data_IF_575040116772
#
_entry.id   IF_575040116772
#
_cell.length_a   1.000
_cell.length_b   1.000
_cell.length_c   1.000
_cell.angle_alpha   90.00
_cell.angle_beta   90.00
_cell.angle_gamma   90.00
#
_symmetry.space_group_name_H-M   'P 1'
#
loop_
_entity.id
_entity.type
_entity.pdbx_description
1 polymer ?
#
# COMPACT_ATOMS: atom_id res chain seq x y z
N UNK A 1 6.64 33.58 11.88
CA UNK A 1 6.84 34.89 10.46
C UNK A 1 7.53 34.03 9.39
N UNK A 2 7.03 33.35 8.51
CA UNK A 2 7.32 32.84 7.29
C UNK A 2 7.67 33.60 6.49
N UNK A 3 7.71 34.74 6.32
CA UNK A 3 7.87 35.47 5.27
C UNK A 3 9.05 35.11 4.44
N UNK A 4 9.26 34.24 3.23
CA UNK A 4 10.13 34.05 2.38
C UNK A 4 10.74 33.09 1.47
N UNK A 5 10.09 32.14 2.60
CA UNK A 5 10.10 29.98 2.02
C UNK A 5 8.65 29.79 1.21
N UNK A 6 8.69 29.74 0.12
CA UNK A 6 7.63 29.40 -0.95
C UNK A 6 7.54 27.63 -0.67
N UNK A 7 8.29 27.26 -0.33
CA UNK A 7 8.28 25.97 0.75
C UNK A 7 8.96 25.36 1.61
N UNK A 8 8.62 24.59 2.42
CA UNK A 8 9.16 24.26 4.07
C UNK A 8 10.72 23.87 3.76
N UNK A 9 11.51 23.75 4.48
CA UNK A 9 12.69 23.67 5.16
C UNK A 9 13.06 22.00 5.62
N UNK A 10 12.17 22.12 6.28
CA UNK A 10 12.65 21.16 7.10
C UNK A 10 10.87 20.42 7.64
N UNK A 11 10.52 19.08 7.32
CA UNK A 11 9.45 18.31 7.61
C UNK A 11 9.41 17.27 8.65
N UNK A 12 8.52 17.23 9.61
CA UNK A 12 8.43 16.49 10.65
C UNK A 12 7.30 15.05 10.25
N UNK A 13 7.35 13.99 9.39
CA UNK A 13 6.70 13.24 9.17
C UNK A 13 6.57 12.02 10.20
N UNK A 14 5.13 11.72 10.01
CA UNK A 14 4.49 11.33 11.46
C UNK A 14 4.36 9.36 10.74
N UNK A 15 5.30 8.40 11.45
CA UNK A 15 4.51 7.22 10.96
C UNK A 15 4.66 6.36 12.28
N UNK A 16 3.61 6.43 13.23
CA UNK A 16 3.68 6.22 14.51
C UNK A 16 3.65 4.64 14.72
N UNK A 17 2.72 3.74 14.17
CA UNK A 17 2.48 2.20 14.12
C UNK A 17 2.95 1.62 13.12
N UNK A 18 3.70 1.87 12.39
CA UNK A 18 4.67 1.26 12.24
C UNK A 18 6.12 2.20 11.40
N UNK A 19 7.14 1.39 11.52
CA UNK A 19 8.71 2.36 10.92
C UNK A 19 8.31 1.83 9.45
N UNK A 20 9.06 2.89 8.49
CA UNK A 20 9.20 3.21 7.13
C UNK A 20 10.27 2.10 6.98
N UNK A 21 11.34 1.79 7.93
CA UNK A 21 12.43 1.01 7.49
C UNK A 21 12.00 -0.84 7.47
N UNK A 22 10.91 -1.21 8.52
CA UNK A 22 10.19 -2.34 8.47
C UNK A 22 10.07 -2.70 6.37
N UNK A 23 10.40 -4.46 6.92
CA UNK A 23 10.34 -5.04 5.65
C UNK A 23 8.65 -5.04 5.23
N UNK A 24 8.43 -4.44 4.12
CA UNK A 24 6.79 -4.74 3.34
C UNK A 24 6.40 -5.99 3.50
N UNK A 25 5.01 -6.59 3.57
CA UNK A 25 4.63 -7.73 3.76
C UNK A 25 4.82 -8.65 5.07
N UNK A 26 5.90 -8.17 5.78
CA UNK A 26 5.63 -8.33 7.36
C UNK A 26 4.84 -7.93 8.31
N UNK A 27 4.25 -8.89 9.08
CA UNK A 27 3.05 -7.94 10.45
C UNK A 27 1.92 -6.97 9.92
N UNK A 28 2.52 -5.80 10.48
CA UNK A 28 1.68 -4.55 9.91
C UNK A 28 2.10 -3.81 8.81
N UNK A 29 3.40 -3.68 8.25
CA UNK A 29 3.84 -3.69 7.17
C UNK A 29 3.53 -3.65 6.03
N UNK A 30 3.38 -2.37 4.96
CA UNK A 30 2.89 -2.88 3.06
C UNK A 30 3.31 -1.79 2.55
N UNK A 31 2.03 -1.21 1.78
CA UNK A 31 2.13 -0.06 0.85
C UNK A 31 2.44 1.26 1.45
N UNK A 32 2.08 1.14 3.41
CA UNK A 32 1.67 2.46 3.97
C UNK A 32 3.68 3.13 4.07
N UNK A 33 4.60 1.84 4.27
CA UNK A 33 5.79 1.87 4.57
C UNK A 33 6.59 2.18 3.12
N UNK A 34 5.94 1.44 2.28
CA UNK A 34 7.00 1.99 1.22
C UNK A 34 6.44 3.15 0.63
N UNK A 35 5.19 3.65 0.91
CA UNK A 35 4.59 5.36 0.23
C UNK A 35 5.69 6.07 1.08
N UNK A 36 5.64 5.76 2.40
CA UNK A 36 6.16 7.11 3.29
C UNK A 36 7.67 7.24 3.19
N UNK A 37 8.58 6.25 2.93
CA UNK A 37 10.22 5.13 2.98
C UNK A 37 10.51 6.43 1.29
N UNK A 38 9.44 6.16 0.43
CA UNK A 38 9.92 6.67 -0.84
C UNK A 38 9.35 7.94 -0.97
N UNK A 39 8.11 8.61 -0.69
CA UNK A 39 8.01 9.92 -0.26
C UNK A 39 9.31 10.86 0.64
N UNK A 40 9.48 10.27 1.69
CA UNK A 40 10.54 10.82 2.78
C UNK A 40 11.89 11.38 1.92
N UNK A 41 12.72 9.48 1.03
CA UNK A 41 13.91 10.01 0.26
C UNK A 41 13.31 11.19 -1.20
N UNK A 42 12.54 11.03 -1.51
CA UNK A 42 12.25 11.83 -2.78
C UNK A 42 12.13 13.54 -2.70
N UNK A 43 11.73 13.52 -1.11
CA UNK A 43 11.99 15.17 -0.55
C UNK A 43 12.98 15.35 -0.49
N UNK A 44 13.53 14.30 0.64
CA UNK A 44 15.58 14.65 0.99
C UNK A 44 16.13 14.91 -0.46
N UNK A 45 16.18 13.89 -1.61
CA UNK A 45 16.72 14.07 -3.25
C UNK A 45 15.88 15.80 -3.45
N UNK A 46 15.44 16.36 -2.92
CA UNK A 46 14.46 17.67 -3.64
C UNK A 46 15.77 18.68 -2.54
N UNK A 47 16.25 18.57 -1.44
CA UNK A 47 16.83 19.27 -0.53
C UNK A 47 15.84 19.68 1.02
N UNK A 48 14.79 19.07 1.48
CA UNK A 48 14.34 18.96 2.16
C UNK A 48 14.69 18.40 3.17
N UNK A 49 14.78 18.58 4.84
CA UNK A 49 15.28 17.95 5.38
C UNK A 49 14.03 17.01 5.60
N UNK A 50 13.98 15.96 6.08
CA UNK A 50 12.50 15.06 6.68
C UNK A 50 13.45 13.96 7.31
N UNK A 51 12.25 14.25 8.75
CA UNK A 51 12.58 13.48 9.69
C UNK A 51 11.45 12.49 9.93
N UNK A 52 11.41 11.18 9.84
CA UNK A 52 10.69 10.48 10.11
C UNK A 52 10.36 9.86 11.24
N UNK A 53 9.67 10.36 12.40
CA UNK A 53 9.21 9.69 13.83
C UNK A 53 8.01 8.20 13.61
N UNK A 54 8.83 7.68 14.02
CA UNK A 54 8.04 6.23 14.83
C UNK A 54 8.34 5.74 15.57
N UNK A 55 7.42 4.96 16.19
CA UNK A 55 7.56 3.96 17.77
C UNK A 55 8.57 3.32 17.63
N UNK A 56 9.17 2.83 18.56
CA UNK A 56 10.46 2.13 18.65
C UNK A 56 9.57 0.68 19.06
N UNK A 57 9.75 -0.36 18.15
CA UNK A 57 8.86 -1.61 18.59
C UNK A 57 9.93 -2.65 18.65
N UNK A 58 10.74 -2.28 19.15
CA UNK A 58 12.18 -3.30 19.15
C UNK A 58 13.56 -2.74 20.43
N UNK A 59 14.11 -3.03 20.59
CA UNK A 59 15.22 -2.06 21.69
C UNK A 59 16.42 -2.72 20.73
N UNK A 60 16.45 -3.30 19.89
CA UNK A 60 17.57 -3.31 18.80
C UNK A 60 17.85 -1.74 17.77
N UNK A 61 16.94 -1.63 17.55
CA UNK A 61 17.15 -0.05 16.54
C UNK A 61 17.48 0.70 17.14
N UNK A 62 18.57 1.75 16.51
CA UNK A 62 18.92 2.74 17.32
C UNK A 62 17.75 3.69 17.65
N UNK A 63 18.22 5.05 17.51
CA UNK A 63 17.24 6.34 18.13
C UNK A 63 17.20 7.21 16.71
N UNK A 64 18.45 7.11 15.97
CA UNK A 64 18.37 7.50 14.38
C UNK A 64 19.10 6.98 13.47
N UNK A 65 18.27 6.93 12.47
CA UNK A 65 18.52 5.91 11.29
C UNK A 65 18.90 7.23 9.86
N UNK A 66 19.85 7.12 9.91
CA UNK A 66 20.12 7.78 8.37
C UNK A 66 19.86 7.63 7.17
N UNK A 67 18.42 7.52 6.67
CA UNK A 67 18.14 6.51 5.18
C UNK A 67 18.72 7.52 4.07
N UNK A 68 18.87 8.88 4.11
CA UNK A 68 19.57 9.63 2.45
C UNK A 68 20.40 10.86 3.10
N UNK A 69 20.98 11.30 2.14
CA UNK A 69 21.70 12.81 3.33
C UNK A 69 20.68 13.85 3.63
N UNK A 70 19.70 13.84 3.44
CA UNK A 70 18.41 14.85 4.19
C UNK A 70 17.54 13.85 4.55
N UNK A 71 16.98 12.78 4.80
CA UNK A 71 16.05 11.82 5.58
C UNK A 71 16.77 11.24 6.60
N UNK A 72 16.37 11.11 8.17
CA UNK A 72 16.43 10.27 9.01
C UNK A 72 15.32 9.76 9.66
N UNK A 73 15.23 8.54 9.78
CA UNK A 73 14.43 7.72 10.78
C UNK A 73 14.42 7.97 12.27
N UNK A 74 13.67 8.47 12.76
CA UNK A 74 13.43 8.82 14.80
C UNK A 74 13.26 7.66 15.31
N UNK A 75 13.28 7.07 16.63
CA UNK A 75 12.08 6.37 17.05
C UNK A 75 12.20 6.46 18.02
N UNK A 76 10.84 7.04 18.42
CA UNK A 76 10.59 6.85 19.82
C UNK A 76 10.19 5.97 20.64
N UNK A 77 10.14 6.50 22.20
CA UNK A 77 9.95 5.39 22.93
C UNK A 77 8.61 5.40 23.61
N UNK A 78 7.44 5.25 23.31
CA UNK A 78 6.53 5.39 23.58
C UNK A 78 6.19 4.37 23.97
N UNK A 79 5.48 3.76 25.01
CA UNK A 79 5.73 2.11 25.69
C UNK A 79 6.60 1.70 25.85
N UNK A 80 6.47 0.02 25.62
CA UNK A 80 7.30 -0.63 25.74
C UNK A 80 7.89 -1.26 24.35
N UNK A 81 9.30 -0.89 24.40
CA UNK A 81 10.63 -1.41 23.15
C UNK A 81 10.00 -2.83 22.66
N UNK A 82 8.87 -3.10 21.79
CA UNK A 82 8.18 -4.20 21.66
C UNK A 82 7.73 -4.21 20.96
N UNK A 83 7.28 -5.29 20.17
CA UNK A 83 5.67 -4.95 19.33
C UNK A 83 4.29 -4.72 20.46
N UNK A 84 3.22 -4.22 19.80
CA UNK A 84 2.50 -3.89 20.36
C UNK A 84 1.31 -4.05 19.56
N UNK A 85 0.38 -4.75 20.00
CA UNK A 85 -0.73 -4.73 18.84
C UNK A 85 -1.39 -3.26 18.77
N UNK A 86 -1.93 -3.16 17.47
CA UNK A 86 -2.35 -2.16 16.81
C UNK A 86 -3.95 -1.54 17.55
N UNK A 87 -4.61 -2.36 18.14
CA UNK A 87 -5.89 -2.05 19.05
C UNK A 87 -5.21 -1.67 20.50
N UNK A 88 -4.46 -1.65 20.70
CA UNK A 88 -3.75 -0.96 22.26
C UNK A 88 -2.70 0.08 21.53
N UNK A 89 -2.47 0.54 20.46
CA UNK A 89 -1.36 1.50 19.93
C UNK A 89 -2.08 2.65 20.55
N UNK A 90 -3.47 3.43 20.51
CA UNK A 90 -4.06 4.38 20.86
C UNK A 90 -4.18 5.17 22.26
N UNK A 91 -3.58 4.46 23.19
CA UNK A 91 -3.48 4.40 24.50
C UNK A 91 -2.12 5.23 24.78
N UNK A 92 -0.97 5.05 23.51
CA UNK A 92 0.34 5.49 23.58
C UNK A 92 0.88 6.98 22.63
N UNK A 93 -0.35 7.37 21.96
CA UNK A 93 -0.16 8.41 21.33
C UNK A 93 -0.08 9.97 22.33
N UNK A 94 -0.55 9.90 23.45
CA UNK A 94 0.15 10.85 24.38
C UNK A 94 1.65 11.21 24.59
N UNK A 95 2.08 9.88 24.83
CA UNK A 95 3.13 9.41 25.39
C UNK A 95 4.19 9.70 23.71
N UNK A 96 3.77 9.61 22.83
CA UNK A 96 4.69 9.99 21.42
C UNK A 96 4.79 11.50 21.30
N UNK A 97 3.38 11.50 21.75
CA UNK A 97 3.25 13.37 20.99
C UNK A 97 4.06 14.57 22.03
N UNK A 98 3.87 13.74 23.19
CA UNK A 98 4.91 14.43 24.14
C UNK A 98 6.59 14.44 23.79
N UNK A 99 7.03 13.28 23.14
CA UNK A 99 8.63 13.24 23.23
C UNK A 99 8.78 13.80 21.72
N UNK A 100 7.55 13.66 20.64
CA UNK A 100 7.91 14.54 19.41
C UNK A 100 7.83 16.24 19.78
N UNK A 101 6.80 16.14 20.51
CA UNK A 101 7.09 17.27 20.41
C UNK A 101 8.12 18.70 21.19
N UNK A 102 8.91 17.71 21.86
CA UNK A 102 10.65 18.22 22.41
C UNK A 102 11.67 18.17 21.17
N UNK A 103 11.19 17.68 19.97
CA UNK A 103 12.01 17.81 18.90
C UNK A 103 11.65 18.55 17.53
N UNK A 104 10.63 18.98 17.32
CA UNK A 104 9.43 20.16 16.41
C UNK A 104 10.58 21.25 16.48
N UNK A 105 11.68 22.39 17.08
CA UNK A 105 11.50 23.86 17.26
C UNK A 105 12.21 23.70 16.00
N UNK A 106 12.38 23.07 14.67
CA UNK A 106 13.49 23.58 13.78
C UNK A 106 12.45 23.15 12.52
N UNK A 107 10.82 22.36 12.65
CA UNK A 107 10.36 22.22 11.93
C UNK A 107 9.26 23.13 11.29
N UNK A 108 8.78 22.84 10.07
CA UNK A 108 8.19 23.96 9.70
C UNK A 108 7.03 23.50 9.51
N UNK A 109 6.60 22.04 9.22
CA UNK A 109 5.37 21.62 8.81
C UNK A 109 5.08 20.00 9.32
N UNK A 110 4.27 19.37 9.75
CA UNK A 110 3.81 17.83 9.94
C UNK A 110 3.26 17.54 8.92
N UNK A 111 3.72 16.46 8.50
CA UNK A 111 2.87 15.33 7.58
C UNK A 111 2.73 14.37 8.25
N UNK A 112 1.35 13.97 8.72
CA UNK A 112 1.02 12.59 9.07
C UNK A 112 0.32 11.63 8.52
N UNK A 113 0.64 10.11 8.45
CA UNK A 113 0.58 8.83 7.91
C UNK A 113 -0.24 7.90 9.08
N UNK A 114 -1.58 8.05 7.90
CA UNK A 114 -2.51 7.30 9.15
C UNK A 114 -3.66 7.56 9.98
N UNK A 115 -4.55 7.49 10.83
CA UNK A 115 -4.89 7.70 11.62
C UNK A 115 -4.43 8.06 12.99
N UNK A 116 -3.67 7.10 13.70
CA UNK A 116 -2.60 7.26 14.71
C UNK A 116 -1.76 8.53 14.55
N UNK A 117 -0.67 8.36 13.84
CA UNK A 117 0.01 9.57 13.62
C UNK A 117 -0.94 10.49 13.14
N UNK A 118 -2.09 10.60 12.50
CA UNK A 118 -2.75 12.19 12.74
C UNK A 118 -3.61 12.33 14.30
N UNK A 119 -4.06 11.73 14.95
CA UNK A 119 -4.21 12.19 16.25
C UNK A 119 -3.14 12.65 16.71
N UNK A 120 -1.97 12.13 16.69
CA UNK A 120 -0.45 12.72 17.10
C UNK A 120 -0.67 14.18 16.48
N UNK A 121 -0.59 14.21 15.14
CA UNK A 121 -0.09 15.26 14.40
C UNK A 121 -1.46 16.83 14.97
N UNK A 122 -2.42 16.07 15.13
CA UNK A 122 -3.64 17.14 15.88
C UNK A 122 -3.37 17.82 16.95
N UNK A 123 -2.49 16.98 18.28
CA UNK A 123 -2.27 17.33 19.42
C UNK A 123 -1.02 18.58 19.10
N UNK A 124 0.15 18.16 18.53
CA UNK A 124 1.24 18.67 18.11
C UNK A 124 0.73 20.36 17.50
N UNK A 125 -0.09 20.48 16.07
CA UNK A 125 -1.08 21.53 15.42
C UNK A 125 -1.43 22.40 16.66
N UNK A 126 -2.01 21.76 17.70
CA UNK A 126 -2.75 22.82 18.87
C UNK A 126 -1.74 23.00 19.70
N UNK A 127 -0.69 22.19 20.26
CA UNK A 127 0.23 22.60 21.41
C UNK A 127 1.46 23.56 20.48
N UNK A 128 2.16 23.33 19.49
CA UNK A 128 3.52 24.37 18.56
C UNK A 128 2.99 25.26 17.12
N UNK A 129 1.57 24.97 17.15
CA UNK A 129 0.78 26.19 15.73
C UNK A 129 1.57 25.63 14.42
N UNK A 130 2.18 24.59 14.38
CA UNK A 130 2.62 24.17 13.20
C UNK A 130 1.59 23.84 12.31
N UNK A 131 1.54 24.09 11.04
CA UNK A 131 0.52 23.22 9.80
C UNK A 131 1.08 22.16 9.53
N UNK A 132 -0.57 21.05 9.78
CA UNK A 132 -0.51 19.56 9.60
C UNK A 132 -1.42 19.26 8.27
N UNK A 133 -0.56 18.50 7.62
CA UNK A 133 -0.67 17.69 6.23
C UNK A 133 -0.97 16.34 6.38
N UNK A 134 -2.28 15.52 6.50
CA UNK A 134 -2.42 14.63 6.67
C UNK A 134 -2.98 13.29 5.53
N UNK A 135 -2.19 12.21 5.25
CA UNK A 135 -2.47 11.38 4.23
C UNK A 135 -3.45 9.85 4.90
N UNK A 136 -4.66 9.92 5.11
CA UNK A 136 -5.10 8.94 5.67
C UNK A 136 -5.06 7.25 5.71
N UNK A 137 -4.50 7.42 4.21
CA UNK A 137 -4.32 5.65 3.74
C UNK A 137 -5.21 4.46 3.85
N UNK A 138 -5.97 4.94 4.52
CA UNK A 138 -7.20 3.53 4.59
C UNK A 138 -7.85 4.52 5.86
N UNK A 139 -9.37 4.11 5.67
CA UNK A 139 -10.42 5.28 5.95
C UNK A 139 -11.49 4.20 6.65
N UNK A 140 -11.51 3.88 7.95
CA UNK A 140 -12.73 3.26 8.72
C UNK A 140 -13.92 2.89 8.02
N UNK A 141 -14.42 4.33 7.48
CA UNK A 141 -16.22 3.60 7.27
C UNK A 141 -15.97 3.12 5.55
N UNK A 142 -15.05 3.55 4.45
CA UNK A 142 -15.02 2.45 3.99
C UNK A 142 -14.53 1.35 3.56
N UNK A 143 -13.60 0.97 4.66
CA UNK A 143 -13.20 -0.15 4.96
C UNK A 143 -14.22 -0.87 6.05
N UNK A 144 -15.30 -0.54 6.57
CA UNK A 144 -16.44 -1.01 7.30
C UNK A 144 -17.78 -1.32 6.00
N UNK A 145 -17.51 -0.61 4.93
CA UNK A 145 -18.49 -0.79 3.77
C UNK A 145 -18.11 -1.85 2.95
N UNK A 146 -16.89 -2.14 3.24
CA UNK A 146 -16.62 -3.22 2.41
C UNK A 146 -15.57 -4.65 2.84
N UNK A 147 -16.24 -5.03 4.01
CA UNK A 147 -15.81 -6.08 4.75
C UNK A 147 -16.36 -7.14 3.99
N UNK A 148 -15.00 -8.21 3.79
CA UNK A 148 -14.93 -9.70 3.90
C UNK A 148 -15.77 -10.17 4.61
N UNK A 149 -16.08 -11.77 4.48
CA UNK A 149 -17.29 -12.52 5.48
C UNK A 149 -15.77 -12.62 7.03
N UNK A 150 -16.56 -12.37 7.78
CA UNK A 150 -15.98 -12.51 9.11
C UNK A 150 -15.05 -11.85 9.55
N UNK A 151 -14.59 -10.72 8.96
CA UNK A 151 -14.05 -9.36 9.14
C UNK A 151 -14.44 -8.40 10.05
N UNK A 152 -13.80 -8.17 11.34
CA UNK A 152 -14.45 -7.23 12.03
C UNK A 152 -14.25 -5.87 12.45
N UNK A 153 -15.38 -5.39 12.25
CA UNK A 153 -15.52 -3.56 12.25
C UNK A 153 -14.54 -3.15 12.93
N UNK A 154 -14.20 -1.92 12.24
CA UNK A 154 -13.01 -1.13 12.69
C UNK A 154 -13.54 -0.17 14.10
N UNK A 155 -13.02 0.12 14.87
CA UNK A 155 -13.80 0.44 16.22
C UNK A 155 -14.28 1.74 15.93
N UNK A 156 -15.26 2.86 16.97
CA UNK A 156 -15.54 3.73 16.90
C UNK A 156 -14.89 4.67 17.40
N UNK A 157 -13.56 4.47 18.29
CA UNK A 157 -12.81 5.32 18.79
C UNK A 157 -11.69 5.39 17.35
N UNK A 158 -11.43 4.94 16.27
CA UNK A 158 -10.80 5.19 15.00
C UNK A 158 -12.16 5.81 14.08
N UNK A 159 -13.11 5.88 13.79
CA UNK A 159 -13.65 6.36 13.31
C UNK A 159 -14.28 7.87 14.05
N UNK A 160 -14.10 8.14 14.76
CA UNK A 160 -14.32 9.53 15.93
C UNK A 160 -12.69 10.15 15.75
N UNK A 161 -11.73 9.38 15.38
CA UNK A 161 -10.39 9.86 15.44
C UNK A 161 -10.31 10.48 13.71
N UNK A 162 -10.50 9.56 12.81
CA UNK A 162 -10.73 10.28 11.48
C UNK A 162 -11.53 11.24 11.64
N UNK A 163 -12.38 11.33 11.41
CA UNK A 163 -13.44 12.53 11.71
C UNK A 163 -12.91 13.53 12.48
N UNK A 164 -11.97 13.71 13.40
CA UNK A 164 -11.00 14.85 14.46
C UNK A 164 -9.93 15.20 13.03
N UNK A 165 -9.48 14.37 12.60
CA UNK A 165 -7.94 14.63 11.87
C UNK A 165 -8.59 15.38 10.80
N UNK A 166 -9.85 15.54 9.77
CA UNK A 166 -10.39 15.43 8.67
C UNK A 166 -11.06 17.27 9.04
N UNK A 167 -11.15 17.36 10.70
CA UNK A 167 -11.77 18.79 10.62
C UNK A 167 -10.70 19.52 10.88
N UNK A 168 -9.36 19.09 11.60
CA UNK A 168 -8.43 19.80 11.76
C UNK A 168 -7.28 20.12 11.40
N UNK A 169 -6.65 18.79 10.13
CA UNK A 169 -5.79 19.05 9.24
C UNK A 169 -6.09 20.09 8.44
N UNK A 170 -5.01 20.58 7.94
CA UNK A 170 -4.53 22.30 7.10
C UNK A 170 -4.99 21.71 5.68
N UNK A 171 -4.74 20.54 5.19
CA UNK A 171 -4.41 20.05 3.81
C UNK A 171 -4.61 18.19 4.07
N UNK A 172 -5.67 17.44 3.57
CA UNK A 172 -5.98 16.25 3.14
C UNK A 172 -4.96 15.89 1.68
N UNK A 173 -4.23 14.88 1.80
CA UNK A 173 -4.10 14.20 0.05
C UNK A 173 -4.93 12.55 0.25
N UNK A 174 -5.53 12.82 -0.67
CA UNK A 174 -6.25 11.73 -1.00
C UNK A 174 -5.22 10.97 -2.34
N UNK A 175 -5.25 9.89 -2.39
CA UNK A 175 -5.02 9.37 -3.44
C UNK A 175 -5.32 8.85 -4.80
N UNK A 176 -6.61 9.19 -4.67
CA UNK A 176 -7.52 8.94 -5.54
C UNK A 176 -9.30 10.11 -5.49
N UNK A 177 -9.21 10.32 -6.95
CA UNK A 177 -10.63 10.95 -6.86
C UNK A 177 -11.51 10.54 -5.73
N UNK A 178 -11.92 9.20 -6.23
CA UNK A 178 -13.33 8.32 -5.09
C UNK A 178 -12.37 8.56 -3.62
N UNK A 179 -11.40 8.42 -2.77
CA UNK A 179 -11.20 8.93 -1.78
C UNK A 179 -11.20 10.48 -1.83
N UNK A 180 -11.06 11.24 -2.27
CA UNK A 180 -11.17 12.42 -2.27
C UNK A 180 -12.82 13.26 -2.22
N UNK A 181 -13.59 12.18 -3.04
CA UNK A 181 -15.37 11.86 -2.69
C UNK A 181 -15.37 11.52 -1.58
N UNK A 182 -14.91 10.60 -1.11
CA UNK A 182 -15.30 9.86 0.08
C UNK A 182 -15.52 10.81 0.91
N UNK A 183 -13.90 11.29 1.28
CA UNK A 183 -13.41 12.50 2.14
C UNK A 183 -15.02 13.48 2.29
N UNK A 184 -14.96 14.45 1.51
CA UNK A 184 -16.28 15.16 1.37
C UNK A 184 -17.77 14.81 1.60
N UNK A 185 -17.47 13.05 1.03
CA UNK A 185 -19.31 12.69 1.07
C UNK A 185 -19.22 12.40 2.78
N UNK A 186 -18.67 11.81 3.01
CA UNK A 186 -18.83 10.73 4.37
C UNK A 186 -18.16 11.23 5.39
N UNK A 187 -16.85 12.57 5.11
CA UNK A 187 -16.57 13.17 6.51
C UNK A 187 -16.56 14.26 6.88
N UNK A 188 -17.05 15.14 6.03
CA UNK A 188 -17.39 16.78 6.15
C UNK A 188 -15.79 16.93 5.75
N UNK A 189 -14.75 16.79 4.96
CA UNK A 189 -13.68 17.48 4.14
C UNK A 189 -14.33 18.57 3.41
N UNK A 190 -13.98 19.71 3.06
CA UNK A 190 -14.12 20.75 2.42
C UNK A 190 -12.94 20.15 1.54
N UNK A 191 -13.58 20.86 0.04
CA UNK A 191 -13.45 21.01 -1.26
C UNK A 191 -11.72 21.33 -1.20
N UNK A 192 -11.63 22.31 -0.67
CA UNK A 192 -10.28 23.72 -0.59
C UNK A 192 -9.15 23.21 -0.07
N UNK A 193 -9.80 22.07 0.81
CA UNK A 193 -8.92 21.09 1.96
C UNK A 193 -8.16 19.81 1.23
N UNK A 194 -8.69 19.48 0.10
CA UNK A 194 -8.47 18.37 -0.19
C UNK A 194 -7.39 18.20 -1.71
N UNK A 195 -6.45 17.87 -1.36
CA UNK A 195 -5.63 17.29 -2.80
C UNK A 195 -5.08 15.78 -3.05
N UNK A 196 -5.22 15.67 -4.50
CA UNK A 196 -5.31 14.26 -5.00
C UNK A 196 -3.65 14.19 -5.43
N UNK A 197 -3.09 12.96 -4.50
CA UNK A 197 -1.60 13.04 -4.51
C UNK A 197 -1.18 11.26 -4.60
N UNK A 198 -1.79 10.98 -6.24
CA UNK A 198 -1.58 9.50 -6.43
C UNK A 198 -0.40 8.89 -5.73
N UNK A 199 0.25 8.23 -5.33
CA UNK A 199 1.64 7.32 -4.64
C UNK A 199 2.18 6.72 -5.87
N UNK A 200 3.58 6.71 -6.20
CA UNK A 200 4.19 6.33 -7.56
C UNK A 200 4.50 4.68 -7.94
N UNK A 201 5.18 4.79 -8.63
CA UNK A 201 6.01 2.78 -9.00
C UNK A 201 7.20 3.85 -8.89
N UNK A 202 8.33 3.05 -8.55
CA UNK A 202 9.45 3.46 -8.66
C UNK A 202 10.09 2.26 -10.34
N UNK A 203 9.73 3.25 -10.92
CA UNK A 203 10.64 2.71 -12.78
C UNK A 203 11.60 2.12 -12.63
N UNK A 204 12.30 2.49 -11.44
CA UNK A 204 14.44 1.88 -11.78
C UNK A 204 13.72 0.50 -11.33
N UNK A 205 13.64 0.17 -10.30
CA UNK A 205 13.09 -1.43 -10.09
C UNK A 205 12.18 -1.85 -10.54
N UNK A 206 11.18 -1.72 -11.03
CA UNK A 206 10.15 -2.05 -11.85
C UNK A 206 10.04 -1.76 -13.32
N UNK A 207 10.54 -2.61 -14.07
CA UNK A 207 10.16 -1.41 -15.34
C UNK A 207 10.11 -3.12 -16.57
N UNK A 208 10.03 -2.89 -17.65
CA UNK A 208 9.39 -4.04 -18.50
C UNK A 208 11.20 -5.15 -18.78
N UNK A 209 10.65 -6.59 -18.77
CA UNK A 209 12.05 -7.73 -18.65
C UNK A 209 11.46 -8.61 -19.00
N UNK A 210 12.78 -9.26 -19.38
CA UNK A 210 13.18 -10.67 -19.92
C UNK A 210 12.16 -11.77 -19.63
N UNK A 211 11.00 -12.51 -19.38
CA UNK A 211 10.32 -13.04 -18.89
C UNK A 211 11.27 -14.93 -18.79
N UNK A 212 11.45 -14.99 -20.30
CA UNK A 212 12.21 -16.20 -20.17
C UNK A 212 13.67 -16.43 -19.27
N UNK A 213 14.44 -15.21 -19.49
CA UNK A 213 15.54 -15.32 -18.30
C UNK A 213 15.34 -15.36 -17.15
N UNK A 214 13.99 -14.86 -16.52
CA UNK A 214 13.53 -14.75 -15.08
C UNK A 214 13.03 -16.47 -14.87
N UNK A 215 12.53 -16.95 -15.85
CA UNK A 215 11.85 -18.26 -15.38
C UNK A 215 13.21 -18.91 -15.56
N UNK A 216 14.30 -19.03 -16.59
CA UNK A 216 15.30 -19.81 -16.08
C UNK A 216 16.57 -19.83 -14.68
N UNK A 217 16.16 -18.56 -14.18
CA UNK A 217 16.34 -17.79 -13.26
C UNK A 217 16.16 -18.80 -11.35
N UNK A 218 14.73 -19.32 -11.92
CA UNK A 218 14.24 -19.64 -10.73
C UNK A 218 13.39 -21.17 -10.88
N UNK A 219 14.27 -21.55 -11.95
CA UNK A 219 13.56 -22.45 -12.03
C UNK A 219 12.31 -22.93 -12.69
N UNK A 220 11.62 -21.31 -13.02
CA UNK A 220 10.31 -22.01 -13.83
C UNK A 220 9.83 -22.46 -15.34
N UNK A 221 9.40 -23.32 -15.31
CA UNK A 221 9.16 -23.67 -16.75
C UNK A 221 8.99 -22.96 -17.60
N UNK A 222 9.12 -23.05 -19.44
CA UNK A 222 9.14 -22.12 -19.69
C UNK A 222 7.53 -21.88 -20.39
N UNK A 223 6.93 -23.53 -20.91
CA UNK A 223 5.34 -23.63 -21.27
C UNK A 223 4.48 -23.55 -20.06
N UNK A 224 4.61 -23.13 -19.16
CA UNK A 224 3.92 -23.44 -17.94
C UNK A 224 3.41 -21.84 -17.88
N UNK A 225 1.85 -21.26 -17.33
CA UNK A 225 1.11 -20.65 -17.53
C UNK A 225 1.05 -20.02 -15.64
N UNK A 226 1.69 -18.90 -15.65
CA UNK A 226 2.06 -18.46 -14.18
C UNK A 226 0.88 -17.32 -14.16
N UNK A 227 0.25 -17.51 -12.43
CA UNK A 227 -0.65 -17.00 -11.85
C UNK A 227 0.10 -16.22 -10.71
N UNK A 228 0.43 -14.81 -10.51
CA UNK A 228 1.05 -14.66 -9.10
C UNK A 228 0.30 -13.67 -8.52
N UNK A 229 0.00 -14.06 -6.90
CA UNK A 229 -0.15 -13.17 -5.72
C UNK A 229 0.95 -12.67 -5.29
N UNK A 230 1.22 -11.45 -5.03
CA UNK A 230 1.83 -10.65 -3.91
C UNK A 230 1.07 -9.55 -2.83
N UNK A 231 1.66 -10.37 -2.03
CA UNK A 231 0.58 -9.07 -0.60
C UNK A 231 0.77 -10.17 0.67
N UNK A 232 0.57 -9.29 1.63
CA UNK A 232 0.02 -10.50 3.25
C UNK A 232 -0.97 -11.03 3.11
N UNK A 233 -0.76 -12.09 3.63
CA UNK A 233 -1.68 -13.45 3.91
C UNK A 233 -3.03 -12.90 4.58
N UNK A 234 -3.95 -12.74 4.20
CA UNK A 234 -4.90 -12.09 5.25
C UNK A 234 -6.36 -12.37 4.64
N UNK A 235 -7.29 -12.06 4.98
CA UNK A 235 -8.75 -12.34 4.70
C UNK A 235 -8.71 -10.94 3.68
N UNK A 236 -8.27 -9.41 3.60
CA UNK A 236 -8.73 -9.01 3.04
C UNK A 236 -8.40 -8.42 1.66
N UNK A 237 -6.91 -9.17 1.56
CA UNK A 237 -6.62 -9.59 0.43
C UNK A 237 -6.53 -10.72 -0.55
N UNK A 238 -7.74 -11.75 0.02
CA UNK A 238 -8.34 -12.74 -0.55
C UNK A 238 -7.72 -13.82 -1.52
N UNK A 239 -6.37 -14.52 -1.07
CA UNK A 239 -5.99 -15.65 -1.81
C UNK A 239 -6.65 -16.45 -1.81
N UNK A 240 -7.47 -16.82 -1.48
CA UNK A 240 -8.05 -17.81 -1.16
C UNK A 240 -9.15 -17.82 -2.32
N UNK A 241 -9.82 -16.55 -2.75
CA UNK A 241 -10.69 -16.52 -3.74
C UNK A 241 -9.35 -16.98 -5.12
N UNK A 242 -8.12 -16.76 -5.48
CA UNK A 242 -7.67 -17.55 -6.41
C UNK A 242 -6.89 -19.00 -6.61
N UNK A 243 -7.54 -19.48 -5.55
CA UNK A 243 -7.38 -21.07 -5.29
C UNK A 243 -8.47 -21.52 -5.74
N UNK A 244 -9.63 -21.08 -5.63
CA UNK A 244 -11.11 -21.50 -6.06
C UNK A 244 -10.96 -21.12 -7.79
N UNK A 245 -10.67 -20.02 -8.19
CA UNK A 245 -10.60 -20.05 -9.33
C UNK A 245 -9.75 -20.76 -10.10
N UNK A 246 -8.24 -20.83 -9.55
CA UNK A 246 -7.44 -22.30 -10.39
C UNK A 246 -8.30 -23.28 -10.22
N UNK A 247 -8.69 -24.11 -9.48
CA UNK A 247 -9.85 -25.17 -8.91
C UNK A 247 -10.88 -24.99 -10.43
N UNK A 248 -11.47 -23.63 -10.37
CA UNK A 248 -12.57 -23.59 -11.31
C UNK A 248 -11.85 -23.54 -13.00
N UNK A 249 -11.11 -23.18 -12.93
CA UNK A 249 -9.79 -22.88 -14.48
C UNK A 249 -9.65 -24.77 -14.98
N UNK A 250 -9.37 -25.60 -13.61
CA UNK A 250 -9.52 -26.51 -13.55
C UNK A 250 -10.18 -27.74 -14.24
N UNK A 251 -11.16 -27.44 -13.38
CA UNK A 251 -12.31 -28.31 -14.11
C UNK A 251 -12.96 -28.06 -15.44
N UNK A 252 -12.66 -26.84 -15.62
CA UNK A 252 -13.16 -26.54 -17.06
C UNK A 252 -12.26 -27.40 -18.29
N UNK A 253 -11.02 -27.03 -17.98
CA UNK A 253 -9.88 -27.84 -18.37
C UNK A 253 -9.31 -28.10 -17.72
N UNK A 254 -9.22 -29.80 -17.94
CA UNK A 254 -7.92 -30.79 -16.50
C UNK A 254 -6.79 -30.68 -17.37
N UNK A 255 -6.50 -30.17 -18.35
CA UNK A 255 -5.61 -30.12 -19.10
C UNK A 255 -4.26 -28.84 -18.20
N UNK A 256 -4.83 -28.21 -17.98
CA UNK A 256 -4.16 -27.00 -17.33
C UNK A 256 -3.11 -27.79 -15.80
N UNK A 257 -3.50 -28.62 -15.21
CA UNK A 257 -3.22 -29.44 -14.00
C UNK A 257 -1.63 -29.63 -14.45
N UNK A 258 -1.44 -29.40 -15.40
CA UNK A 258 0.13 -30.00 -16.29
C UNK A 258 0.79 -28.83 -16.92
N UNK A 259 0.49 -27.35 -16.85
CA UNK A 259 0.54 -26.20 -17.49
C UNK A 259 0.30 -24.87 -16.47
N UNK A 260 -0.10 -24.89 -15.60
CA UNK A 260 -0.57 -24.23 -15.06
C UNK A 260 -0.18 -23.74 -13.27
N UNK A 261 0.32 -22.41 -12.64
CA UNK A 261 0.91 -22.68 -11.82
C UNK A 261 0.32 -21.17 -10.72
N UNK A 262 -0.63 -21.62 -10.01
CA UNK A 262 -0.89 -19.97 -8.64
C UNK A 262 0.50 -19.97 -7.80
N UNK A 263 1.51 -18.72 -7.76
CA UNK A 263 2.26 -18.61 -6.90
C UNK A 263 1.95 -17.34 -5.81
N UNK A 264 1.82 -18.29 -4.47
CA UNK A 264 1.50 -17.16 -3.47
C UNK A 264 2.40 -16.35 -2.84
N UNK A 265 2.91 -15.21 -3.08
CA UNK A 265 3.98 -14.56 -2.14
C UNK A 265 3.58 -13.98 -1.04
N UNK A 266 3.85 -13.62 0.05
CA UNK A 266 3.46 -13.18 1.64
C UNK A 266 4.08 -13.67 2.74
N UNK A 267 3.98 -12.97 3.59
CA UNK A 267 3.83 -13.37 4.93
C UNK A 267 2.72 -13.18 6.02
N UNK A 268 2.46 -13.85 6.54
CA UNK A 268 1.09 -13.68 7.41
C UNK A 268 1.32 -12.80 8.14
N UNK A 269 -0.43 -12.18 8.65
CA UNK A 269 -0.54 -10.90 8.69
C UNK A 269 -1.66 -11.48 10.05
N UNK A 270 -1.26 -10.36 11.39
CA UNK A 270 -1.74 -10.35 12.28
C UNK A 270 -1.35 -11.36 13.17
N UNK A 271 -1.45 -11.33 14.85
CA UNK A 271 -0.70 -11.72 16.06
C UNK A 271 -0.79 -13.21 15.77
N UNK A 272 -1.35 -13.66 15.29
CA UNK A 272 -1.26 -15.92 14.78
C UNK A 272 -0.96 -16.08 13.98
N UNK A 273 -1.11 -14.98 12.29
CA UNK A 273 -1.42 -16.23 11.32
C UNK A 273 -1.97 -17.02 10.65
N UNK A 274 -3.11 -17.41 11.87
CA UNK A 274 -3.38 -18.49 11.69
C UNK A 274 -4.46 -18.67 10.43
N UNK A 275 -5.18 -17.71 9.92
CA UNK A 275 -6.14 -17.54 8.64
C UNK A 275 -4.50 -18.22 7.41
N UNK A 276 -3.47 -17.81 7.69
CA UNK A 276 -2.87 -18.00 6.54
C UNK A 276 -2.80 -19.51 6.08
N UNK A 277 -2.58 -20.43 7.54
CA UNK A 277 -2.45 -22.21 7.19
C UNK A 277 -3.60 -22.53 6.94
N UNK A 278 -4.64 -21.76 6.59
CA UNK A 278 -6.39 -22.71 5.99
C UNK A 278 -6.17 -22.96 4.44
N UNK A 279 -4.96 -21.98 3.87
CA UNK A 279 -4.50 -21.67 2.92
C UNK A 279 -4.54 -23.75 1.83
N UNK A 280 -3.38 -23.63 2.38
CA UNK A 280 -3.19 -25.11 2.01
C UNK A 280 -4.05 -26.07 2.09
N UNK A 281 -4.65 -26.27 3.54
CA UNK A 281 -6.00 -27.34 3.45
C UNK A 281 -6.81 -27.16 2.20
N UNK A 282 -6.98 -25.62 2.10
CA UNK A 282 -8.18 -25.01 1.01
C UNK A 282 -7.72 -25.59 -0.47
N UNK A 283 -6.37 -25.83 -0.85
CA UNK A 283 -5.90 -26.21 -2.05
C UNK A 283 -6.15 -27.70 -2.15
N UNK A 284 -5.91 -28.34 -1.04
CA UNK A 284 -6.20 -29.83 -1.02
C UNK A 284 -7.38 -30.30 -0.88
N UNK A 285 -8.58 -29.81 -0.28
CA UNK A 285 -9.58 -29.84 -0.45
C UNK A 285 -10.22 -29.90 -1.94
N UNK A 286 -9.71 -28.79 -2.73
CA UNK A 286 -9.58 -28.25 -3.95
C UNK A 286 -9.24 -29.26 -4.86
N UNK A 287 -8.52 -30.39 -4.93
CA UNK A 287 -7.23 -30.87 -5.79
C UNK A 287 -6.45 -30.46 -6.28
N UNK A 288 -5.82 -28.83 -5.86
CA UNK A 288 -4.91 -28.53 -7.34
C UNK A 288 -3.50 -28.02 -6.03
N UNK A 289 -3.23 -28.59 -5.04
CA UNK A 289 -2.15 -28.95 -4.55
C UNK A 289 -0.84 -28.59 -4.72
N UNK A 290 -0.82 -29.32 -6.02
CA UNK A 290 0.56 -29.60 -6.71
C UNK A 290 1.01 -28.34 -7.11
N UNK A 291 -0.42 -27.48 -7.61
CA UNK A 291 -0.39 -26.57 -8.33
C UNK A 291 -0.08 -24.99 -7.91
N UNK A 292 -0.25 -25.04 -6.17
CA UNK A 292 -0.28 -23.97 -5.64
C UNK A 292 1.32 -23.83 -4.88
N UNK A 293 1.91 -22.59 -5.13
CA UNK A 293 3.25 -22.55 -4.72
C UNK A 293 3.39 -21.31 -3.60
N UNK A 294 3.60 -21.55 -2.13
CA UNK A 294 3.68 -21.15 -1.30
C UNK A 294 4.90 -20.48 -1.14
N UNK A 295 5.07 -19.39 -1.23
CA UNK A 295 6.76 -18.66 -0.96
C UNK A 295 6.47 -17.62 0.18
N UNK A 296 7.60 -17.29 0.83
CA UNK A 296 7.65 -16.56 2.17
C UNK A 296 7.74 -14.65 1.06
N UNK A 297 7.59 -13.76 2.05
CA UNK A 297 7.74 -12.31 1.57
C UNK A 297 8.67 -12.67 1.30
N UNK A 298 8.74 -11.60 -0.22
CA UNK A 298 10.49 -11.59 -0.87
C UNK A 298 10.81 -9.82 -1.05
N UNK A 299 11.61 -9.40 -0.71
CA UNK A 299 12.68 -8.40 -1.16
C UNK A 299 11.77 -7.45 -2.40
N UNK A 300 12.11 -6.09 -2.42
CA UNK A 300 11.51 -5.62 -3.84
C UNK A 300 12.06 -6.29 -4.97
N UNK A 301 13.88 -6.23 -4.81
CA UNK A 301 14.71 -6.53 -6.29
C UNK A 301 13.93 -8.15 -6.40
N UNK A 302 13.67 -8.97 -5.41
CA UNK A 302 13.33 -10.31 -5.77
C UNK A 302 11.84 -10.34 -6.16
N UNK A 303 10.51 -9.27 -5.80
CA UNK A 303 9.29 -9.46 -6.44
C UNK A 303 9.97 -8.62 -7.72
N UNK A 304 10.70 -8.09 -8.44
CA UNK A 304 10.61 -7.64 -9.56
C UNK A 304 11.27 -8.98 -10.41
N UNK A 305 11.94 -9.43 -10.06
CA UNK A 305 11.87 -11.56 -11.09
C UNK A 305 10.77 -11.92 -10.90
N UNK A 306 9.89 -12.27 -9.87
CA UNK A 306 8.73 -12.64 -9.51
C UNK A 306 7.52 -12.13 -10.65
N UNK A 307 7.56 -11.03 -10.86
CA UNK A 307 6.98 -10.08 -11.80
C UNK A 307 7.03 -10.36 -12.70
N UNK A 308 8.32 -10.54 -13.36
CA UNK A 308 8.63 -10.99 -14.76
C UNK A 308 8.58 -12.33 -14.72
N UNK A 309 8.48 -13.33 -14.11
CA UNK A 309 8.18 -14.97 -13.92
C UNK A 309 6.34 -14.88 -14.05
N UNK A 310 6.10 -14.05 -14.00
CA UNK A 310 4.40 -14.31 -14.29
C UNK A 310 4.17 -13.82 -15.44
N UNK A 311 2.97 -14.60 -15.68
CA UNK A 311 2.12 -13.97 -17.19
C UNK A 311 0.93 -13.17 -16.68
N UNK A 312 0.23 -13.38 -15.91
CA UNK A 312 -0.30 -12.65 -15.08
C UNK A 312 -0.53 -12.22 -13.64
N UNK A 313 -0.60 -11.33 -12.96
CA UNK A 313 -0.90 -10.94 -11.42
C UNK A 313 -2.23 -10.31 -10.93
N UNK A 314 -2.56 -11.18 -10.52
CA UNK A 314 -3.98 -11.64 -9.45
C UNK A 314 -3.62 -10.45 -8.28
N UNK A 315 -4.93 -9.51 -7.89
CA UNK A 315 -5.29 -8.66 -6.83
C UNK A 315 -6.60 -8.69 -6.57
N UNK A 316 -7.20 -9.90 -5.84
CA UNK A 316 -8.54 -10.59 -5.74
C UNK A 316 -8.99 -9.30 -4.00
N UNK A 317 -8.04 -8.22 -3.88
CA UNK A 317 -8.43 -7.58 -2.41
C UNK A 317 -9.96 -7.26 -2.25
N UNK A 318 -10.37 -7.43 -0.75
CA UNK A 318 -12.01 -6.83 -0.59
C UNK A 318 -11.80 -5.01 -0.69
N UNK A 319 -10.72 -4.57 -0.12
CA UNK A 319 -10.17 -3.15 -0.12
C UNK A 319 -8.96 -2.81 -0.47
N UNK A 320 -8.76 -1.54 -1.29
CA UNK A 320 -7.31 -1.63 -1.56
C UNK A 320 -7.72 -0.08 -1.90
N UNK A 321 -6.45 0.89 -0.92
CA UNK A 321 -6.45 2.65 -1.24
C UNK A 321 -6.21 2.90 -2.48
N UNK A 322 -5.00 2.27 -2.93
CA UNK A 322 -4.25 2.58 -4.29
C UNK A 322 -4.24 1.46 -5.21
N UNK A 323 -3.04 0.46 -4.83
CA UNK A 323 -2.65 -1.09 -5.24
C UNK A 323 -1.46 -0.91 -6.00
N UNK A 324 -0.48 -0.14 -5.31
CA UNK A 324 1.16 -0.69 -5.15
C UNK A 324 1.23 -2.36 -6.19
N UNK A 325 1.10 -3.28 -5.97
CA UNK A 325 1.35 -4.23 -6.30
C UNK A 325 0.40 -4.08 -7.61
N UNK A 326 -0.74 -3.77 -8.16
CA UNK A 326 -1.29 -3.61 -9.36
C UNK A 326 -0.28 -2.70 -10.36
N UNK A 327 0.41 -1.76 -9.87
CA UNK A 327 1.25 -0.49 -10.21
C UNK A 327 2.72 -1.24 -10.80
N UNK A 328 3.55 -2.10 -9.80
CA UNK A 328 4.39 -2.39 -9.69
C UNK A 328 4.71 -3.42 -10.83
N UNK A 329 3.36 -4.95 -10.88
CA UNK A 329 3.46 -5.73 -12.16
C UNK A 329 2.99 -5.04 -13.35
N UNK A 330 2.20 -3.83 -13.04
CA UNK A 330 2.12 -3.51 -14.79
C UNK A 330 3.86 -2.74 -15.00
N UNK A 331 4.04 -2.02 -14.01
CA UNK A 331 5.38 -1.71 -14.51
C UNK A 331 6.52 -2.72 -15.02
N UNK A 332 6.37 -3.75 -14.89
CA UNK A 332 7.09 -4.78 -15.19
C UNK A 332 6.46 -5.11 -16.74
N UNK A 333 5.35 -4.68 -16.91
CA UNK A 333 4.76 -5.08 -18.23
C UNK A 333 3.53 -6.34 -17.77
N UNK A 334 3.46 -6.67 -16.99
CA UNK A 334 2.42 -7.61 -16.84
C UNK A 334 0.90 -7.36 -16.85
N UNK A 335 -0.45 -8.05 -17.37
CA UNK A 335 -0.98 -7.27 -17.19
C UNK A 335 -1.55 -7.83 -15.40
N UNK A 336 -2.86 -7.44 -14.84
CA UNK A 336 -3.30 -7.70 -13.94
C UNK A 336 -4.83 -7.63 -13.91
N UNK A 337 -5.30 -8.62 -13.13
CA UNK A 337 -6.40 -8.99 -12.65
C UNK A 337 -6.72 -8.68 -11.63
N UNK A 338 -7.21 -7.60 -11.01
CA UNK A 338 -7.63 -6.68 -10.34
C UNK A 338 -9.53 -6.71 -9.57
N UNK A 339 -9.67 -7.12 -8.11
CA UNK A 339 -11.62 -6.64 -8.29
C UNK A 339 -11.39 -4.84 -8.45
N UNK A 340 -12.90 -4.44 -8.78
CA UNK A 340 -13.37 -3.69 -8.90
C UNK A 340 -13.61 -2.91 -7.50
N UNK A 341 -12.80 -2.78 -6.73
CA UNK A 341 -13.16 -1.70 -5.53
C UNK A 341 -11.86 -0.43 -5.76
N UNK A 342 -12.05 -0.13 -4.81
CA UNK A 342 -11.64 1.69 -4.42
C UNK A 342 -10.27 1.85 -5.26
N UNK A 343 -8.91 2.11 -4.96
CA UNK A 343 -7.74 2.13 -6.13
C UNK A 343 -7.48 1.60 -6.85
N UNK A 344 -7.98 0.49 -7.09
CA UNK A 344 -7.59 -0.51 -8.13
C UNK A 344 -7.94 -0.38 -9.60
N UNK A 345 -9.49 0.56 -9.20
CA UNK A 345 -10.23 1.21 -10.72
C UNK A 345 -9.28 2.30 -10.80
N UNK A 346 -8.36 2.66 -10.50
CA UNK A 346 -7.22 4.40 -11.00
C UNK A 346 -6.19 3.34 -11.41
N UNK A 347 -6.08 2.17 -11.00
CA UNK A 347 -4.41 1.71 -11.18
C UNK A 347 -4.44 0.23 -12.31
N UNK A 348 -5.50 -0.08 -11.90
CA UNK A 348 -5.91 -0.80 -13.13
C UNK A 348 -7.16 -0.21 -14.14
N UNK A 349 -6.59 0.08 -15.44
CA UNK A 349 -7.69 0.21 -16.79
C UNK A 349 -8.15 -0.81 -17.42
N UNK A 350 -9.00 -1.10 -17.44
CA UNK A 350 -10.09 -2.25 -17.37
C UNK A 350 -10.04 -2.57 -19.13
N UNK A 351 -9.83 -3.51 -19.66
CA UNK A 351 -9.75 -4.13 -20.58
C UNK A 351 -8.68 -3.26 -21.77
N UNK A 352 -7.41 -2.75 -20.66
CA UNK A 352 -6.44 -2.00 -21.43
C UNK A 352 -5.20 -2.38 -20.91
N UNK A 353 -5.32 -2.29 -19.63
CA UNK A 353 -3.87 -2.63 -18.59
C UNK A 353 -4.37 -4.09 -17.92
N UNK A 354 -5.44 -4.32 -18.04
CA UNK A 354 -5.77 -5.47 -17.33
C UNK A 354 -7.19 -5.74 -16.77
N UNK A 355 -7.52 -6.59 -16.17
CA UNK A 355 -9.00 -6.66 -16.24
C UNK A 355 -9.95 -6.52 -14.68
N UNK A 356 -10.96 -5.66 -14.47
CA UNK A 356 -11.43 -5.68 -13.42
C UNK A 356 -12.59 -6.41 -13.28
N UNK A 357 -12.25 -7.52 -12.25
CA UNK A 357 -13.36 -8.42 -11.70
C UNK A 357 -14.40 -7.74 -10.52
N UNK A 358 -15.79 -7.77 -10.70
CA UNK A 358 -17.19 -7.37 -9.60
C UNK A 358 -17.00 -8.62 -9.20
N UNK A 359 -16.79 -8.08 -7.46
CA UNK A 359 -16.69 -9.04 -6.25
C UNK A 359 -16.06 -10.47 -6.52
N UNK A 360 -16.71 -11.29 -5.72
CA UNK A 360 -15.08 -12.70 -5.66
C UNK A 360 -15.70 -14.03 -5.77
N UNK A 361 -16.39 -13.77 -6.89
CA UNK A 361 -16.93 -15.47 -7.67
C UNK A 361 -15.81 -15.92 -8.36
N UNK A 362 -16.03 -17.29 -7.76
CA UNK A 362 -14.53 -17.70 -8.27
C UNK A 362 -14.72 -17.95 -9.75
N UNK A 363 -16.24 -18.12 -10.41
CA UNK A 363 -16.17 -18.48 -11.78
C UNK A 363 -15.91 -16.70 -12.46
N UNK A 364 -16.11 -16.03 -11.68
CA UNK A 364 -16.08 -14.67 -12.61
C UNK A 364 -14.63 -14.51 -12.53
N UNK A 365 -13.73 -14.92 -11.78
CA UNK A 365 -12.63 -14.56 -11.58
C UNK A 365 -11.95 -16.05 -12.58
N UNK A 366 -12.32 -16.95 -12.66
CA UNK A 366 -11.72 -17.93 -13.36
C UNK A 366 -11.71 -17.60 -15.21
N UNK A 367 -12.83 -16.93 -15.40
CA UNK A 367 -13.22 -15.99 -16.60
C UNK A 367 -12.61 -14.97 -17.16
N UNK A 368 -12.62 -13.71 -15.81
CA UNK A 368 -11.09 -12.85 -16.24
C UNK A 368 -9.75 -13.61 -16.71
N UNK A 369 -8.91 -14.50 -15.75
CA UNK A 369 -7.98 -15.42 -15.76
C UNK A 369 -7.76 -16.20 -17.51
N UNK A 370 -8.70 -16.66 -17.34
CA UNK A 370 -8.88 -17.39 -18.68
C UNK A 370 -8.96 -16.62 -19.95
N UNK A 371 -9.36 -15.41 -20.05
CA UNK A 371 -9.02 -14.57 -21.41
C UNK A 371 -8.38 -13.89 -21.07
N UNK A 372 -7.14 -13.71 -20.03
CA UNK A 372 -6.08 -13.70 -20.67
C UNK A 372 -4.80 -14.43 -20.74
N UNK A 373 -5.10 -15.68 -20.19
CA UNK A 373 -3.63 -16.86 -20.18
C UNK A 373 -4.06 -17.40 -21.79
N UNK A 374 -5.66 -17.56 -22.23
CA UNK A 374 -5.60 -18.41 -23.39
C UNK A 374 -5.74 -17.63 -24.89
N UNK A 375 -5.88 -15.82 -24.42
CA UNK A 375 -5.04 -15.33 -25.67
C UNK A 375 -3.30 -14.56 -25.41
N UNK A 376 -2.47 -14.93 -25.91
CA UNK A 376 -1.15 -15.12 -25.87
C UNK A 376 -0.58 -13.31 -26.68
N UNK A 377 -1.21 -13.37 -27.82
CA UNK A 377 -1.55 -11.88 -28.39
C UNK A 377 -1.85 -10.53 -27.82
N UNK A 378 -2.96 -10.90 -26.92
CA UNK A 378 -3.71 -10.08 -26.26
C UNK A 378 -3.06 -9.76 -25.06
N UNK A 379 -3.01 -10.92 -24.37
CA UNK A 379 -1.89 -10.83 -22.98
C UNK A 379 -0.54 -9.80 -23.11
N UNK A 380 0.43 -10.09 -24.37
CA UNK A 380 1.57 -9.05 -24.68
C UNK A 380 0.64 -7.63 -25.28
N UNK A 381 -0.35 -7.78 -25.60
CA UNK A 381 -0.42 -6.02 -25.80
C UNK A 381 -1.09 -5.60 -24.65
N UNK A 382 -1.70 -6.13 -23.99
CA UNK A 382 -2.23 -5.49 -22.71
C UNK A 382 -1.12 -5.53 -21.62
N UNK A 383 -0.01 -6.21 -21.46
CA UNK A 383 1.15 -6.12 -20.56
C UNK A 383 2.01 -5.12 -21.22
N UNK A 384 2.07 -4.63 -22.42
CA UNK A 384 2.66 -3.07 -23.13
C UNK A 384 1.90 -2.18 -22.67
N UNK A 385 0.45 -2.66 -22.63
CA UNK A 385 -0.32 -1.15 -22.50
C UNK A 385 -0.03 -0.82 -20.78
N UNK A 386 0.03 -1.95 -19.97
CA UNK A 386 0.18 -1.51 -18.57
C UNK A 386 1.66 -0.71 -18.21
N UNK A 387 2.48 -1.45 -18.94
CA UNK A 387 3.85 -0.71 -18.60
C UNK A 387 4.06 0.68 -19.53
N UNK A 388 3.14 0.99 -19.97
CA UNK A 388 2.51 2.28 -20.38
C UNK A 388 2.25 3.33 -19.62
N UNK A 389 1.15 2.56 -18.73
CA UNK A 389 -0.12 3.13 -18.14
C UNK A 389 0.97 2.97 -16.46
N UNK A 390 1.41 2.36 -15.98
CA UNK A 390 2.49 2.50 -14.93
C UNK A 390 3.22 3.50 -14.65
N UNK A 391 4.08 4.06 -16.30
CA UNK A 391 4.74 4.78 -16.15
C UNK A 391 4.01 6.30 -15.63
N UNK A 392 2.93 6.57 -16.20
CA UNK A 392 1.88 8.06 -15.42
C UNK A 392 2.17 7.97 -14.26
N UNK A 393 2.24 7.12 -13.29
CA UNK A 393 2.19 7.11 -11.41
C UNK A 393 3.68 7.02 -11.51
N UNK A 394 4.40 8.25 -11.31
CA UNK A 394 5.89 8.55 -10.96
C UNK A 394 5.93 8.66 -9.44
N UNK A 395 6.44 8.49 -8.53
CA UNK A 395 7.37 9.12 -7.78
C UNK A 395 7.71 10.61 -7.75
N UNK A 396 8.35 11.46 -8.93
CA UNK A 396 8.45 12.39 -8.81
C UNK A 396 7.41 13.54 -9.25
N UNK A 397 6.27 12.65 -9.33
CA UNK A 397 4.63 13.62 -9.63
C UNK A 397 4.37 13.29 -8.37
N UNK A 398 4.30 12.73 -7.38
CA UNK A 398 3.62 12.37 -6.13
C UNK A 398 4.51 13.19 -5.53
N UNK A 399 5.74 13.76 -5.55
CA UNK A 399 6.69 14.68 -4.85
C UNK A 399 6.66 15.77 -5.15
N UNK A 400 6.25 16.59 -6.18
CA UNK A 400 5.42 17.55 -6.87
C UNK A 400 3.92 17.57 -5.91
N UNK A 401 3.11 16.89 -6.42
CA UNK A 401 2.10 16.81 -6.20
C UNK A 401 2.02 17.32 -3.84
N UNK A 402 2.51 16.87 -3.58
CA UNK A 402 3.24 17.08 -2.08
C UNK A 402 3.83 18.09 -1.85
N UNK A 403 4.99 18.38 -2.59
CA UNK A 403 5.27 20.20 -2.14
C UNK A 403 3.96 21.20 -2.38
N UNK A 404 2.88 20.97 -3.71
CA UNK A 404 1.74 21.44 -3.42
C UNK A 404 1.02 21.80 -2.22
N UNK A 405 0.79 20.95 -1.53
CA UNK A 405 0.28 20.33 -0.83
C UNK A 405 1.14 20.93 0.66
N UNK A 406 2.14 20.89 0.52
CA UNK A 406 3.05 21.82 1.97
C UNK A 406 2.68 23.01 1.57
N UNK A 407 2.99 23.70 0.19
CA UNK A 407 2.59 25.33 0.07
C UNK A 407 1.30 25.50 0.76
N UNK A 408 0.29 24.94 0.42
CA UNK A 408 -1.30 25.34 0.83
C UNK A 408 -1.16 25.03 2.02
N UNK A 409 -0.79 24.63 3.16
CA UNK A 409 -0.18 23.81 3.92
C UNK A 409 0.03 25.48 5.05
N UNK A 410 1.26 25.52 4.63
CA UNK A 410 1.97 26.97 4.93
C UNK A 410 0.93 27.91 4.80
N UNK A 411 0.37 28.59 3.69
CA UNK A 411 -0.50 29.55 3.51
C UNK A 411 -1.88 29.59 4.08
N UNK A 412 -2.23 28.38 4.89
CA UNK A 412 -3.69 28.23 5.19
C UNK A 412 -3.59 29.44 6.89
N UNK A 413 -4.68 29.96 6.74
CA UNK A 413 -4.79 30.74 8.03
C UNK A 413 -4.84 29.80 9.16
N UNK A 414 -4.01 30.38 10.50
CA UNK A 414 -3.84 29.49 11.68
C UNK A 414 -5.55 29.66 12.19
N UNK A 415 -6.02 28.25 12.58
CA UNK A 415 -7.39 27.75 13.05
C UNK A 415 -7.08 27.63 14.20
#
# INVERSE_FOLDING_TARGET
MYAGCEYPQRVAMISMHTSPLATPGLGDAGGLNVYVAELARRLGERGLKVDVFTRRDTPEVPDVVDVHEHTRVIHLNAGPAAYVAKEALPSLTDEFSAQLAARLDQHDLIHSHYWLSGQVGLQLKRGCGLPLVHTMHTMARVKNSNLGAGQPVEPEVRLHGEAAIVHGADVLTANTSDEAAELRANSGARAEQIMIVPPGVDLHTFHPCNQPKSRAQFGVVQDIEVILFVGRIQPLKAPDVLIKAVAELVRRDPARRDRLQLIIIGGPSGANGEWSQTLGPLAVDHGIENMVDFRPHSVRSELFRWYCVSDVVAVPSYNESFGLVALEAQACGRPVVATDVGGLRHTVRDHYSGLLVRGHDERAWADALAAILDDHDEMIRMGANAAAHAATFSWDNTTAATLQAYRTALLAPAR
#
